data_IF_078257746025
#
_entry.id   IF_078257746025
#
_cell.length_a   1.000
_cell.length_b   1.000
_cell.length_c   1.000
_cell.angle_alpha   90.00
_cell.angle_beta   90.00
_cell.angle_gamma   90.00
#
_symmetry.space_group_name_H-M   'P 1'
#
loop_
_entity.id
_entity.type
_entity.pdbx_description
1 polymer ?
#
# COMPACT_ATOMS: atom_id res chain seq x y z
N UNK A 1 1.88 7.90 3.76
CA UNK A 1 0.73 8.04 2.94
C UNK A 1 -0.62 7.22 3.94
N UNK A 2 -0.52 5.85 3.71
CA UNK A 2 -0.89 4.88 4.37
C UNK A 2 -1.36 5.11 5.94
N UNK A 3 -0.56 5.53 6.57
CA UNK A 3 -0.13 6.25 8.29
C UNK A 3 -1.44 7.71 8.70
N UNK A 4 -1.02 8.12 7.61
CA UNK A 4 -2.46 9.34 7.77
C UNK A 4 -3.54 8.98 7.26
N UNK A 5 -4.02 8.27 6.47
CA UNK A 5 -5.54 8.01 5.83
C UNK A 5 -5.82 7.25 7.39
N UNK A 6 -4.96 5.95 7.76
CA UNK A 6 -5.46 5.76 9.02
C UNK A 6 -6.06 6.19 10.10
N UNK A 7 -5.02 7.28 10.51
CA UNK A 7 -5.08 7.83 11.51
C UNK A 7 -6.12 8.50 11.49
N UNK A 8 -6.84 9.30 10.55
CA UNK A 8 -7.93 10.64 10.20
C UNK A 8 -8.91 9.69 10.73
N UNK A 9 -9.33 8.25 9.80
CA UNK A 9 -10.39 7.38 9.55
C UNK A 9 -10.59 6.75 11.46
N UNK A 10 -9.56 6.54 12.01
CA UNK A 10 -9.28 6.09 13.53
C UNK A 10 -9.66 7.39 14.45
N UNK A 11 -9.39 8.40 14.26
CA UNK A 11 -9.80 9.71 14.83
C UNK A 11 -11.83 9.45 14.74
N UNK A 12 -11.99 9.65 13.41
CA UNK A 12 -13.52 9.46 13.26
C UNK A 12 -14.03 8.41 13.89
N UNK A 13 -13.65 7.50 13.70
CA UNK A 13 -14.46 5.86 14.62
C UNK A 13 -14.14 6.01 15.91
N UNK A 14 -12.96 6.54 16.32
CA UNK A 14 -12.69 6.39 17.60
C UNK A 14 -13.85 7.30 18.69
N UNK A 15 -14.25 8.72 17.86
CA UNK A 15 -15.62 9.70 18.12
C UNK A 15 -16.87 8.78 18.17
N UNK A 16 -17.38 8.05 17.16
CA UNK A 16 -18.65 7.38 16.94
C UNK A 16 -18.09 5.93 17.86
N UNK A 17 -17.56 5.55 18.36
CA UNK A 17 -17.20 4.19 18.82
C UNK A 17 -16.73 4.39 20.44
N UNK A 18 -16.76 5.77 20.69
CA UNK A 18 -16.42 5.73 22.69
C UNK A 18 -15.32 5.46 23.00
N UNK A 19 -14.50 4.90 22.14
CA UNK A 19 -13.72 3.85 22.17
C UNK A 19 -12.11 4.78 21.43
N UNK A 20 -11.05 4.52 22.22
CA UNK A 20 -9.79 5.38 21.37
C UNK A 20 -9.31 3.94 20.43
N UNK A 21 -8.93 4.51 19.16
CA UNK A 21 -8.53 3.25 18.11
C UNK A 21 -6.81 3.50 18.25
N UNK A 22 -5.77 2.67 18.50
CA UNK A 22 -4.35 2.66 18.00
C UNK A 22 -4.15 2.53 17.13
N UNK A 23 -2.82 2.96 16.48
CA UNK A 23 -2.55 2.46 15.21
C UNK A 23 -1.03 1.98 15.66
N UNK A 24 -1.45 0.94 15.06
CA UNK A 24 0.29 0.42 14.79
C UNK A 24 0.79 0.28 13.32
N UNK A 25 2.38 0.30 13.17
CA UNK A 25 2.55 0.61 11.80
C UNK A 25 3.54 -0.58 11.76
N UNK A 26 3.18 -1.64 11.01
CA UNK A 26 3.95 -2.98 10.83
C UNK A 26 4.45 -3.26 9.13
N UNK A 27 5.71 -2.21 9.01
CA UNK A 27 6.18 -2.33 7.55
C UNK A 27 7.03 -3.45 7.40
N UNK A 28 7.24 -3.81 6.05
CA UNK A 28 7.93 -4.69 5.22
C UNK A 28 7.33 -5.32 4.49
N UNK A 29 8.11 -5.73 3.89
CA UNK A 29 7.71 -6.91 2.28
C UNK A 29 6.12 -6.57 1.42
N UNK A 30 6.10 -4.97 1.14
CA UNK A 30 5.33 -4.95 0.72
C UNK A 30 3.81 -4.20 1.43
N UNK A 31 3.74 -4.41 2.44
CA UNK A 31 2.99 -4.50 3.12
C UNK A 31 2.26 -6.19 4.26
N UNK A 32 2.99 -6.90 3.69
CA UNK A 32 2.60 -8.30 3.35
C UNK A 32 2.92 -8.94 5.02
N UNK A 33 3.64 -8.46 5.76
CA UNK A 33 4.18 -8.58 7.18
C UNK A 33 3.11 -8.00 8.23
N UNK A 34 2.10 -6.70 7.92
CA UNK A 34 1.29 -6.33 8.52
C UNK A 34 -0.14 -7.05 8.24
N UNK A 35 -0.41 -7.24 7.38
CA UNK A 35 -1.58 -8.24 6.43
C UNK A 35 -1.64 -9.74 7.50
N UNK A 36 -0.23 -10.22 7.36
CA UNK A 36 -0.25 -11.34 8.17
C UNK A 36 -0.65 -11.44 9.33
N UNK A 37 -0.16 -10.19 9.99
CA UNK A 37 -0.20 -9.93 11.74
C UNK A 37 -1.71 -10.26 12.14
N UNK A 38 -2.29 -9.41 11.03
CA UNK A 38 -3.78 -9.23 11.17
C UNK A 38 -4.83 -10.22 11.01
N UNK A 39 -4.21 -11.14 9.78
CA UNK A 39 -4.44 -12.78 9.40
C UNK A 39 -4.45 -13.15 11.03
N UNK A 40 -3.57 -13.06 11.53
CA UNK A 40 -3.80 -14.39 12.75
C UNK A 40 -3.72 -13.31 14.09
N UNK A 41 -4.33 -12.56 13.84
CA UNK A 41 -5.10 -12.24 15.36
C UNK A 41 -6.20 -12.77 15.57
N UNK A 42 -6.98 -12.30 16.93
CA UNK A 42 -8.46 -12.82 17.25
C UNK A 42 -9.39 -12.35 16.46
N UNK A 43 -10.52 -12.94 15.60
CA UNK A 43 -11.53 -12.61 14.82
C UNK A 43 -12.40 -11.65 15.78
N UNK A 44 -12.48 -11.47 16.80
CA UNK A 44 -12.98 -10.70 17.69
C UNK A 44 -13.76 -8.94 17.32
N UNK A 45 -13.43 -8.68 16.20
CA UNK A 45 -13.33 -7.30 15.51
C UNK A 45 -13.02 -6.21 16.25
N UNK A 46 -11.38 -6.87 17.34
CA UNK A 46 -11.13 -5.45 17.97
C UNK A 46 -9.07 -5.18 17.04
N UNK A 47 -9.13 -5.91 16.28
CA UNK A 47 -8.02 -5.83 15.55
C UNK A 47 -8.48 -5.43 13.95
N UNK A 48 -8.32 -4.54 13.32
CA UNK A 48 -8.31 -3.89 11.87
C UNK A 48 -7.47 -3.80 10.82
N UNK A 49 -7.49 -4.04 9.90
CA UNK A 49 -6.47 -3.73 9.05
C UNK A 49 -6.28 -2.78 8.01
N UNK A 50 -5.57 -1.57 7.95
CA UNK A 50 -5.97 -0.78 6.89
C UNK A 50 -5.20 -1.62 5.82
N UNK A 51 -5.86 -2.27 4.78
CA UNK A 51 -5.14 -2.92 3.34
C UNK A 51 -4.81 -1.61 2.10
N UNK A 52 -4.57 -2.00 1.08
CA UNK A 52 -4.29 -1.43 -0.04
C UNK A 52 -3.95 -2.44 -1.20
N UNK A 53 -4.53 -2.09 -2.47
CA UNK A 53 -4.30 -3.31 -3.73
C UNK A 53 -2.64 -3.86 -3.95
N UNK A 54 -1.65 -3.21 -2.92
CA UNK A 54 -0.61 -3.71 -2.70
C UNK A 54 -0.71 -4.73 -2.24
N UNK A 55 -1.06 -4.89 -0.71
CA UNK A 55 -1.27 -5.78 0.28
C UNK A 55 -1.89 -6.94 0.00
N UNK A 56 -3.13 -6.66 -0.48
CA UNK A 56 -4.06 -7.63 -0.66
C UNK A 56 -4.41 -8.45 -2.61
N UNK A 57 -3.59 -7.65 -3.24
CA UNK A 57 -3.85 -8.12 -4.51
C UNK A 57 -2.14 -8.28 -5.21
N UNK A 58 -1.52 -7.66 -5.27
CA UNK A 58 -0.03 -7.69 -5.76
C UNK A 58 0.84 -8.28 -4.84
N UNK A 59 0.60 -8.35 -3.59
CA UNK A 59 1.57 -8.79 -2.71
C UNK A 59 1.89 -10.32 -2.74
N UNK A 60 0.21 -11.04 -2.58
CA UNK A 60 -0.11 -12.54 -2.38
C UNK A 60 0.84 -12.76 -3.72
N UNK A 61 0.71 -12.55 -5.41
CA UNK A 61 0.54 -12.63 -6.25
C UNK A 61 2.46 -12.34 -6.49
N UNK A 62 2.62 -11.72 -5.95
CA UNK A 62 4.11 -11.19 -6.21
C UNK A 62 5.23 -12.13 -5.72
N UNK A 63 4.84 -12.10 -4.06
CA UNK A 63 5.98 -12.17 -3.20
C UNK A 63 5.79 -14.03 -2.29
N UNK A 64 6.44 -14.83 -2.81
CA UNK A 64 6.70 -15.98 -2.22
C UNK A 64 6.32 -15.87 -0.63
N UNK A 65 5.47 -17.17 -0.48
CA UNK A 65 5.26 -17.52 0.98
C UNK A 65 4.34 -16.34 1.76
N UNK A 66 3.72 -15.66 1.07
CA UNK A 66 2.52 -14.85 2.41
C UNK A 66 1.47 -15.95 2.97
N UNK A 67 1.58 -15.41 4.31
CA UNK A 67 0.96 -15.72 5.43
C UNK A 67 -0.62 -15.40 5.68
N UNK A 68 -1.02 -15.46 4.64
CA UNK A 68 -2.28 -14.87 4.68
C UNK A 68 -2.82 -15.10 3.03
N UNK A 69 -4.54 -15.67 3.17
CA UNK A 69 -5.49 -15.27 2.14
C UNK A 69 -6.04 -13.95 2.09
N UNK A 70 -6.36 -13.46 0.99
CA UNK A 70 -7.08 -12.19 0.82
C UNK A 70 -8.29 -12.19 1.05
N UNK A 71 -8.85 -13.25 0.70
CA UNK A 71 -10.63 -13.23 -0.03
C UNK A 71 -11.02 -14.43 1.63
N UNK A 72 -10.10 -14.95 1.81
CA UNK A 72 -10.74 -15.65 3.34
C UNK A 72 -10.41 -15.21 4.34
N UNK A 73 -9.38 -14.61 4.69
CA UNK A 73 -8.63 -14.21 5.97
C UNK A 73 -9.02 -13.00 6.91
N UNK A 74 -9.62 -11.95 5.72
CA UNK A 74 -10.21 -10.89 6.19
C UNK A 74 -11.39 -10.16 5.66
N UNK A 75 -12.61 -10.04 6.43
CA UNK A 75 -13.96 -9.77 5.92
C UNK A 75 -13.82 -7.82 5.69
N UNK A 76 -14.19 -7.65 4.26
CA UNK A 76 -14.13 -6.43 3.78
C UNK A 76 -14.96 -5.46 4.62
N UNK A 77 -14.82 -4.23 5.37
CA UNK A 77 -15.08 -3.39 5.58
C UNK A 77 -15.55 -2.12 5.10
N UNK A 78 -15.05 -1.66 4.41
CA UNK A 78 -15.32 -0.08 3.17
C UNK A 78 -14.07 0.39 2.60
N UNK A 79 -14.12 0.98 1.88
CA UNK A 79 -12.92 1.89 1.55
C UNK A 79 -12.89 2.88 1.63
N UNK A 80 -11.94 3.71 2.31
CA UNK A 80 -11.49 4.72 3.54
C UNK A 80 -10.85 5.77 2.29
N UNK A 81 -10.16 5.53 1.77
CA UNK A 81 -9.68 6.37 0.87
C UNK A 81 -10.02 5.76 -1.04
N UNK A 82 -9.58 6.44 -1.76
CA UNK A 82 -9.28 6.32 -3.24
C UNK A 82 -8.08 7.67 -3.44
N UNK A 83 -6.72 7.01 -3.86
CA UNK A 83 -5.88 8.23 -4.23
C UNK A 83 -5.14 8.14 -5.38
N UNK A 84 -4.93 9.11 -6.67
CA UNK A 84 -4.19 8.34 -7.55
C UNK A 84 -2.38 8.26 -7.47
N UNK A 85 -2.31 7.13 -8.77
CA UNK A 85 -0.99 7.04 -8.66
C UNK A 85 -0.17 7.99 -9.50
N UNK A 86 0.38 9.02 -8.94
CA UNK A 86 1.33 9.95 -9.72
C UNK A 86 3.35 9.62 -9.51
N UNK A 87 3.36 9.77 -11.01
CA UNK A 87 5.01 9.80 -11.02
C UNK A 87 5.87 10.61 -10.82
N UNK A 88 6.68 10.74 -9.68
CA UNK A 88 7.65 11.90 -9.17
C UNK A 88 9.15 12.08 -10.09
N UNK A 89 9.79 12.62 -10.32
CA UNK A 89 10.77 12.91 -10.88
C UNK A 89 11.56 13.56 -9.91
N UNK A 90 13.03 14.04 -9.97
CA UNK A 90 13.59 15.15 -9.53
C UNK A 90 13.37 16.64 -10.50
N UNK A 91 13.90 17.59 -10.30
CA UNK A 91 13.59 18.49 -11.22
C UNK A 91 14.48 19.05 -12.17
N UNK A 92 15.38 17.96 -12.19
CA UNK A 92 16.10 18.58 -13.78
C UNK A 92 16.30 17.13 -14.56
N UNK A 93 14.85 16.62 -14.26
CA UNK A 93 14.86 15.22 -14.85
C UNK A 93 14.45 15.72 -16.64
N UNK A 94 14.96 15.01 -17.79
CA UNK A 94 14.76 15.53 -18.77
C UNK A 94 13.50 14.84 -19.78
N UNK A 95 12.19 15.18 -19.25
CA UNK A 95 11.27 14.92 -19.28
C UNK A 95 9.98 15.53 -18.79
N UNK A 96 9.22 16.46 -19.44
CA UNK A 96 7.99 17.33 -19.06
C UNK A 96 6.89 17.08 -19.05
N UNK A 97 6.46 15.73 -19.55
CA UNK A 97 5.36 14.75 -19.62
C UNK A 97 5.43 13.19 -19.59
N UNK A 98 4.19 12.97 -19.62
CA UNK A 98 4.36 11.17 -19.61
C UNK A 98 4.76 10.75 -21.22
N UNK A 99 5.07 11.44 -22.23
CA UNK A 99 5.03 10.90 -23.93
C UNK A 99 6.46 11.01 -23.46
N UNK A 100 7.23 12.04 -22.83
CA UNK A 100 8.76 12.40 -22.75
C UNK A 100 9.51 11.53 -22.16
N UNK A 101 8.65 11.12 -21.17
CA UNK A 101 9.23 10.52 -19.93
C UNK A 101 9.39 8.64 -20.15
N UNK A 102 7.95 8.33 -20.92
CA UNK A 102 8.07 6.91 -21.65
C UNK A 102 9.37 6.95 -22.78
N UNK A 103 9.34 7.78 -23.58
CA UNK A 103 10.52 8.13 -24.47
C UNK A 103 11.99 8.16 -23.80
N UNK A 104 11.73 8.69 -22.72
CA UNK A 104 13.48 8.77 -22.27
C UNK A 104 13.48 7.37 -21.54
N UNK A 105 12.80 6.88 -20.61
CA UNK A 105 12.77 5.77 -20.11
C UNK A 105 13.03 4.65 -21.11
N UNK A 106 12.50 4.61 -22.36
CA UNK A 106 12.78 3.30 -23.17
C UNK A 106 14.28 3.34 -23.44
N UNK A 107 14.58 4.69 -24.18
CA UNK A 107 16.22 4.95 -24.72
C UNK A 107 17.07 4.84 -23.54
N UNK A 108 16.66 4.84 -22.16
CA UNK A 108 18.14 4.85 -20.96
C UNK A 108 17.39 4.10 -20.03
N UNK A 109 16.54 3.26 -20.36
CA UNK A 109 16.27 2.04 -19.27
C UNK A 109 16.94 1.83 -17.86
N UNK A 110 18.75 1.39 -18.31
CA UNK A 110 19.48 0.95 -17.56
C UNK A 110 19.90 2.00 -16.80
N UNK A 111 19.85 2.99 -17.09
CA UNK A 111 19.96 4.37 -16.53
C UNK A 111 19.11 5.17 -15.32
N UNK A 112 17.91 4.89 -15.58
CA UNK A 112 17.33 5.08 -15.01
C UNK A 112 16.43 4.10 -13.46
N UNK A 113 17.01 5.12 -12.52
CA UNK A 113 16.45 3.73 -10.88
C UNK A 113 15.41 4.79 -10.22
N UNK A 114 14.27 3.50 -10.18
CA UNK A 114 13.20 3.82 -9.57
C UNK A 114 13.02 3.50 -8.45
N UNK A 115 12.26 4.08 -7.22
CA UNK A 115 12.60 4.11 -5.86
C UNK A 115 10.82 3.38 -5.65
N UNK A 116 10.71 2.46 -4.98
CA UNK A 116 9.17 2.23 -4.59
C UNK A 116 9.32 1.70 -3.09
N UNK A 117 7.63 1.56 -2.47
CA UNK A 117 7.76 1.01 -1.17
C UNK A 117 8.09 -0.54 -0.70
N UNK A 118 8.32 -1.25 -1.81
CA UNK A 118 9.03 -2.85 -1.80
C UNK A 118 8.34 -3.28 -2.99
N UNK A 119 8.59 -4.81 -3.21
CA UNK A 119 7.97 -5.93 -4.32
C UNK A 119 6.43 -5.73 -3.30
N UNK A 120 5.91 -5.91 -4.59
CA UNK A 120 4.10 -5.81 -4.64
C UNK A 120 3.62 -4.59 -4.20
N UNK A 121 4.01 -3.57 -3.71
CA UNK A 121 3.74 -2.18 -2.87
C UNK A 121 2.76 -1.57 -4.52
N UNK A 122 1.53 -0.69 -3.93
CA UNK A 122 1.01 -0.04 -4.47
C UNK A 122 2.44 1.08 -5.75
N UNK A 123 2.89 1.22 -5.29
CA UNK A 123 4.35 2.23 -6.01
C UNK A 123 4.99 1.41 -7.08
N UNK A 124 5.48 0.15 -6.38
CA UNK A 124 6.32 -0.79 -6.98
C UNK A 124 4.96 -1.04 -8.27
N UNK A 125 4.12 -1.55 -8.56
CA UNK A 125 2.96 -2.05 -9.71
C UNK A 125 2.74 -0.59 -10.60
N UNK A 126 2.86 0.80 -9.87
CA UNK A 126 2.80 1.82 -11.05
C UNK A 126 4.26 2.29 -11.61
N UNK A 127 5.12 1.44 -11.13
CA UNK A 127 6.70 1.49 -12.06
C UNK A 127 6.75 0.07 -12.99
N UNK A 128 5.75 -0.84 -12.92
CA UNK A 128 5.91 -1.79 -13.91
C UNK A 128 5.25 -1.33 -15.43
#
# INVERSE_FOLDING_TARGET
PSDVVARIVADGMSKHLGQTMVIENVGGAGGTLGSGRVASAEADGYTLLAGSMGSHVAAPVLTPNVRYDSERDFIPIGITADAPAVIVARKDFPANNMKEFVAYVKANGDKVKQAHGGVGSSSHMACL
#
